data_IF_262676518910
#
_entry.id   IF_262676518910
#
_cell.length_a   1.000
_cell.length_b   1.000
_cell.length_c   1.000
_cell.angle_alpha   90.00
_cell.angle_beta   90.00
_cell.angle_gamma   90.00
#
_symmetry.space_group_name_H-M   'P 1'
#
loop_
_entity.id
_entity.type
_entity.pdbx_description
1 polymer ?
#
# COMPACT_ATOMS: atom_id res chain seq x y z
N UNK A 1 7.96 26.85 -5.68
CA UNK A 1 8.33 25.33 -4.90
C UNK A 1 8.54 24.89 -6.51
N UNK A 2 8.82 25.47 -7.46
CA UNK A 2 9.45 24.36 -8.78
C UNK A 2 11.01 25.37 -8.66
N UNK A 3 12.08 25.02 -8.55
CA UNK A 3 12.93 25.55 -8.71
C UNK A 3 14.60 24.29 -7.85
N UNK A 4 14.34 23.49 -7.19
CA UNK A 4 15.31 22.82 -6.64
C UNK A 4 15.34 21.71 -7.50
N UNK A 5 15.94 20.83 -7.74
CA UNK A 5 16.00 19.43 -7.77
C UNK A 5 14.51 18.73 -8.49
N UNK A 6 14.18 18.84 -9.61
CA UNK A 6 13.14 17.56 -10.32
C UNK A 6 12.84 16.28 -9.28
N UNK A 7 14.09 15.77 -9.53
CA UNK A 7 14.45 14.03 -9.00
C UNK A 7 14.46 14.43 -7.16
N UNK A 8 14.26 15.42 -6.87
CA UNK A 8 14.53 15.74 -4.84
C UNK A 8 12.47 16.10 -4.87
N UNK A 9 12.07 16.44 -5.78
CA UNK A 9 10.71 16.75 -5.91
C UNK A 9 9.77 14.94 -5.93
N UNK A 10 9.97 14.43 -6.45
CA UNK A 10 9.77 12.89 -6.92
C UNK A 10 10.53 12.47 -5.90
N UNK A 11 11.19 12.38 -5.15
CA UNK A 11 11.34 11.19 -4.38
C UNK A 11 10.89 11.96 -2.91
N UNK A 12 10.42 12.74 -2.67
CA UNK A 12 9.47 13.74 -1.56
C UNK A 12 8.40 12.75 -1.76
N UNK A 13 7.86 12.97 -2.54
CA UNK A 13 6.39 12.67 -3.52
C UNK A 13 6.20 11.15 -3.32
N UNK A 14 7.28 10.16 -4.22
CA UNK A 14 7.34 8.99 -4.33
C UNK A 14 7.09 8.42 -2.94
N UNK A 15 8.01 8.73 -1.86
CA UNK A 15 8.19 9.04 -0.44
C UNK A 15 6.93 8.53 0.39
N UNK A 16 6.28 10.10 0.11
CA UNK A 16 5.08 10.23 0.86
C UNK A 16 3.96 8.59 0.68
N UNK A 17 3.93 8.53 -0.53
CA UNK A 17 3.07 7.81 -1.34
C UNK A 17 2.81 6.26 -0.80
N UNK A 18 4.63 6.02 -1.08
CA UNK A 18 4.90 4.65 -0.46
C UNK A 18 4.58 4.57 0.97
N UNK A 19 4.75 5.16 1.92
CA UNK A 19 4.38 5.63 3.08
C UNK A 19 2.96 5.48 3.36
N UNK A 20 1.96 5.73 2.96
CA UNK A 20 0.20 5.60 3.14
C UNK A 20 -0.35 4.66 2.18
N UNK A 21 0.45 3.66 1.06
CA UNK A 21 0.47 2.63 0.56
C UNK A 21 1.10 1.64 1.54
N UNK A 22 2.35 1.64 2.19
CA UNK A 22 2.47 0.58 2.80
C UNK A 22 1.77 0.09 4.24
N UNK A 23 1.35 1.28 4.81
CA UNK A 23 0.01 1.28 6.01
C UNK A 23 -1.12 0.36 5.15
N UNK A 24 -1.47 0.63 4.10
CA UNK A 24 -2.58 -0.23 3.41
C UNK A 24 -2.64 -1.63 3.23
N UNK A 25 -1.68 -1.55 2.32
CA UNK A 25 -1.25 -3.20 1.96
C UNK A 25 -0.85 -4.00 3.57
N UNK A 26 -0.42 -3.83 4.47
CA UNK A 26 -0.16 -4.36 5.58
C UNK A 26 -1.58 -4.49 6.25
N UNK A 27 -2.33 -3.46 6.37
CA UNK A 27 -3.98 -3.89 6.92
C UNK A 27 -4.43 -5.49 5.96
N UNK A 28 -4.61 -4.98 4.45
CA UNK A 28 -5.33 -6.06 3.67
C UNK A 28 -4.44 -7.45 3.49
N UNK A 29 -3.13 -7.50 3.86
CA UNK A 29 -2.35 -8.54 3.82
C UNK A 29 -3.02 -9.47 5.38
N UNK A 30 -2.49 -8.38 6.50
CA UNK A 30 -3.57 -9.40 7.45
C UNK A 30 -5.13 -9.34 7.55
N UNK A 31 -6.21 -8.73 7.05
CA UNK A 31 -7.28 -9.34 6.86
C UNK A 31 -7.68 -10.85 5.61
N UNK A 32 -6.65 -11.00 4.33
CA UNK A 32 -6.81 -11.55 3.83
C UNK A 32 -6.04 -12.85 4.47
N UNK A 33 -5.25 -12.83 5.38
CA UNK A 33 -4.81 -14.20 6.31
C UNK A 33 -5.62 -14.37 7.35
N UNK A 34 -6.76 -13.28 7.68
CA UNK A 34 -7.62 -13.67 8.79
C UNK A 34 -8.88 -14.68 7.68
N UNK A 35 -9.37 -14.08 6.79
CA UNK A 35 -10.45 -14.50 5.77
C UNK A 35 -9.77 -15.82 5.25
N UNK A 36 -9.01 -16.30 5.18
CA UNK A 36 -8.02 -17.69 4.41
C UNK A 36 -8.30 -18.51 5.78
N UNK A 37 -7.85 -17.98 6.90
CA UNK A 37 -8.54 -18.76 7.84
C UNK A 37 -9.74 -19.37 8.54
N UNK A 38 -10.42 -18.32 8.26
CA UNK A 38 -12.12 -18.43 8.40
C UNK A 38 -12.90 -19.61 7.83
N UNK A 39 -12.25 -20.15 6.98
CA UNK A 39 -12.58 -20.92 5.40
C UNK A 39 -13.62 -20.29 4.78
N UNK A 40 -13.28 -19.03 4.33
CA UNK A 40 -14.52 -18.85 3.31
C UNK A 40 -14.61 -19.39 2.15
N UNK A 41 -15.92 -19.71 1.55
CA UNK A 41 -15.69 -20.62 0.30
C UNK A 41 -15.44 -19.59 -0.85
N UNK A 42 -15.25 -20.38 -1.65
CA UNK A 42 -13.90 -20.05 -2.95
C UNK A 42 -14.57 -19.04 -3.30
N UNK A 43 -13.76 -17.67 -3.36
CA UNK A 43 -14.31 -16.16 -4.03
C UNK A 43 -14.70 -16.14 -5.49
N UNK A 44 -13.92 -17.01 -6.21
CA UNK A 44 -14.70 -17.60 -7.44
C UNK A 44 -15.76 -18.43 -7.94
N UNK A 45 -16.11 -18.99 -6.82
CA UNK A 45 -17.51 -20.49 -6.64
C UNK A 45 -18.91 -19.67 -6.78
#
# INVERSE_FOLDING_TARGET
MAGHSKFKNIMYRKGAQDKKRSKLFSKLSKEITIAAKMGMPDPDA
#
